data_IF_278147136069
#
_entry.id   IF_278147136069
#
_cell.length_a   1.000
_cell.length_b   1.000
_cell.length_c   1.000
_cell.angle_alpha   90.00
_cell.angle_beta   90.00
_cell.angle_gamma   90.00
#
_symmetry.space_group_name_H-M   'P 1'
#
loop_
_entity.id
_entity.type
_entity.pdbx_description
1 polymer ?
#
# COMPACT_ATOMS: atom_id res chain seq x y z
N UNK A 1 16.16 19.34 -0.83
CA UNK A 1 16.61 17.63 -0.66
C UNK A 1 15.05 16.61 -0.18
N UNK A 2 15.70 15.60 -0.85
CA UNK A 2 14.28 14.49 -0.64
C UNK A 2 13.91 14.28 0.38
N UNK A 3 14.27 14.39 1.18
CA UNK A 3 14.03 14.02 2.68
C UNK A 3 13.53 14.94 3.72
N UNK A 4 13.59 16.44 3.16
CA UNK A 4 13.53 17.52 4.13
C UNK A 4 11.38 17.49 4.37
N UNK A 5 10.76 16.76 3.43
CA UNK A 5 9.58 16.70 3.37
C UNK A 5 8.66 16.05 4.26
N UNK A 6 9.49 14.62 4.64
CA UNK A 6 9.29 13.62 5.52
C UNK A 6 9.51 14.16 6.84
N UNK A 7 8.50 14.55 7.44
CA UNK A 7 8.36 14.82 9.24
C UNK A 7 7.88 14.06 9.81
N UNK A 8 7.97 13.76 11.05
CA UNK A 8 6.95 13.32 11.45
C UNK A 8 5.97 13.04 11.79
N UNK A 9 5.39 14.58 11.78
CA UNK A 9 4.07 15.29 11.57
C UNK A 9 3.33 14.46 10.08
N UNK A 10 4.30 14.99 8.75
CA UNK A 10 3.55 14.40 7.79
C UNK A 10 3.78 12.90 7.68
N UNK A 11 4.64 12.24 7.55
CA UNK A 11 4.37 10.82 7.57
C UNK A 11 3.44 10.55 8.47
N UNK A 12 3.08 10.76 9.92
CA UNK A 12 1.96 10.12 10.40
C UNK A 12 0.87 10.81 9.93
N UNK A 13 0.59 11.62 9.33
CA UNK A 13 -0.47 12.15 8.26
C UNK A 13 -0.92 11.15 7.30
N UNK A 14 0.24 11.52 6.51
CA UNK A 14 0.00 10.64 5.12
C UNK A 14 -0.23 8.80 5.66
N UNK A 15 0.19 8.25 6.73
CA UNK A 15 0.01 7.09 6.59
C UNK A 15 -1.41 6.87 7.54
N UNK A 16 -2.32 7.80 7.64
CA UNK A 16 -3.64 7.80 8.32
C UNK A 16 -4.54 8.72 6.86
N UNK A 17 -4.11 8.81 6.30
CA UNK A 17 -4.96 9.39 4.70
C UNK A 17 -4.77 8.04 3.80
N UNK A 18 -3.79 7.43 3.80
CA UNK A 18 -3.36 5.84 2.97
C UNK A 18 -4.58 4.89 3.78
N UNK A 19 -4.24 5.08 4.88
CA UNK A 19 -5.72 3.82 5.65
C UNK A 19 -6.53 4.09 5.12
N UNK A 20 -7.27 5.39 5.45
CA UNK A 20 -8.42 5.94 5.03
C UNK A 20 -8.74 5.63 3.47
N UNK A 21 -7.88 6.04 2.69
CA UNK A 21 -8.02 5.61 1.13
C UNK A 21 -8.13 4.56 0.94
N UNK A 22 -7.73 3.13 1.36
CA UNK A 22 -7.43 1.84 0.87
C UNK A 22 -8.57 1.12 1.53
N UNK A 23 -8.77 1.88 2.80
CA UNK A 23 -10.52 1.13 3.13
C UNK A 23 -11.22 0.60 2.02
N UNK A 24 -11.36 1.12 0.71
CA UNK A 24 -12.56 0.26 -0.23
C UNK A 24 -11.88 -0.75 -0.71
N UNK A 25 -10.45 -0.99 -0.83
CA UNK A 25 -9.37 -1.95 -1.66
C UNK A 25 -9.50 -2.99 -0.65
N UNK A 26 -9.19 -2.53 0.74
CA UNK A 26 -9.41 -3.62 1.90
C UNK A 26 -10.44 -4.13 1.46
N UNK A 27 -11.92 -3.69 1.79
CA UNK A 27 -12.99 -4.12 2.08
C UNK A 27 -13.05 -4.89 0.89
N UNK A 28 -13.42 -4.74 -0.46
CA UNK A 28 -13.57 -5.16 -2.03
C UNK A 28 -13.05 -6.66 -2.08
N UNK A 29 -11.29 -6.33 -1.68
CA UNK A 29 -10.58 -7.24 -1.66
C UNK A 29 -9.99 -8.85 -0.72
N UNK A 30 -11.41 -8.57 0.11
CA UNK A 30 -11.02 -8.64 1.47
C UNK A 30 -11.16 -10.35 1.65
N UNK A 31 -12.24 -10.56 0.58
CA UNK A 31 -12.71 -12.31 0.53
C UNK A 31 -11.52 -12.65 -0.79
N UNK A 32 -11.10 -12.42 -1.77
CA UNK A 32 -10.12 -12.86 -2.54
C UNK A 32 -8.79 -13.16 -1.62
N UNK A 33 -8.36 -12.05 -0.66
CA UNK A 33 -7.37 -12.27 0.04
C UNK A 33 -7.23 -13.06 1.32
N UNK A 34 -8.47 -13.19 1.65
CA UNK A 34 -9.11 -14.19 2.79
C UNK A 34 -8.85 -15.56 2.16
N UNK A 35 -9.50 -15.97 1.18
CA UNK A 35 -9.17 -17.07 0.69
C UNK A 35 -7.82 -17.93 0.58
N UNK A 36 -7.17 -16.53 -0.26
CA UNK A 36 -6.22 -16.89 -1.19
C UNK A 36 -4.93 -17.35 0.65
N UNK A 37 -4.99 -16.57 1.19
CA UNK A 37 -4.32 -16.64 2.39
C UNK A 37 -4.96 -17.98 2.92
N UNK A 38 -6.01 -18.09 3.39
CA UNK A 38 -6.12 -19.57 4.05
C UNK A 38 -5.77 -21.08 2.93
N UNK A 39 -5.57 -20.41 1.92
CA UNK A 39 -5.28 -21.60 0.87
C UNK A 39 -3.29 -21.56 1.25
N UNK A 40 -2.87 -20.98 1.34
CA UNK A 40 -1.31 -20.47 1.48
C UNK A 40 -1.09 -20.85 3.19
N UNK A 41 -1.40 -20.46 3.78
CA UNK A 41 -1.29 -21.30 5.34
C UNK A 41 -1.89 -22.12 5.77
N UNK A 42 -3.14 -22.82 5.56
CA UNK A 42 -3.94 -23.53 6.16
C UNK A 42 -4.80 -22.92 7.18
N UNK A 43 -4.88 -21.85 7.51
CA UNK A 43 -5.98 -21.50 8.68
C UNK A 43 -6.34 -19.76 8.09
N UNK A 44 -7.47 -19.42 8.87
CA UNK A 44 -7.59 -17.77 8.30
C UNK A 44 -6.38 -16.99 8.65
N UNK A 45 -6.82 -15.88 7.95
CA UNK A 45 -6.20 -14.27 7.63
C UNK A 45 -6.46 -13.76 9.46
N UNK A 46 -5.90 -13.56 9.89
CA UNK A 46 -5.76 -12.72 11.38
C UNK A 46 -4.75 -11.84 11.58
N UNK A 47 -5.52 -10.45 10.98
CA UNK A 47 -4.42 -9.16 11.20
C UNK A 47 -3.91 -9.34 12.63
N UNK A 48 -2.23 -8.75 12.59
CA UNK A 48 -1.51 -8.30 13.76
C UNK A 48 -1.41 -7.37 13.41
N UNK A 49 -1.69 -6.16 14.59
CA UNK A 49 -2.11 -5.03 14.14
C UNK A 49 -0.77 -4.10 14.00
N UNK A 50 0.39 -4.56 15.23
CA UNK A 50 1.69 -3.91 15.63
C UNK A 50 2.67 -4.04 14.04
N UNK A 51 2.24 -4.84 13.12
CA UNK A 51 3.14 -4.89 12.08
C UNK A 51 2.05 -3.79 10.56
N UNK A 52 0.94 -4.10 11.21
CA UNK A 52 0.29 -3.50 10.01
C UNK A 52 0.46 -1.32 10.21
N UNK A 53 0.56 -1.41 12.02
CA UNK A 53 1.53 -0.05 11.72
C UNK A 53 2.78 0.28 11.25
N UNK A 54 3.55 -0.47 11.19
CA UNK A 54 4.59 -0.43 10.33
C UNK A 54 4.77 -0.08 9.37
N UNK A 55 3.75 -1.09 8.34
CA UNK A 55 3.59 -0.94 7.10
C UNK A 55 2.63 0.55 6.66
N UNK A 56 1.88 1.17 7.24
CA UNK A 56 1.56 2.49 7.12
C UNK A 56 2.31 3.75 7.46
N UNK A 57 2.91 3.39 8.33
CA UNK A 57 4.19 4.66 8.58
C UNK A 57 5.17 4.91 7.36
N UNK A 58 5.52 3.36 6.99
CA UNK A 58 7.05 3.18 5.67
C UNK A 58 5.74 4.10 4.59
N UNK A 59 5.03 3.52 4.53
CA UNK A 59 4.09 4.24 3.15
C UNK A 59 3.88 5.93 3.28
N UNK A 60 3.61 6.02 4.09
CA UNK A 60 3.49 7.16 4.88
C UNK A 60 4.68 7.78 4.42
N UNK A 61 5.81 7.55 4.86
CA UNK A 61 7.04 8.16 4.55
C UNK A 61 7.56 8.03 2.78
N UNK A 62 6.92 6.83 2.04
CA UNK A 62 7.23 6.82 0.90
C UNK A 62 6.57 7.68 0.11
N UNK A 63 5.19 8.18 0.91
CA UNK A 63 4.66 9.26 -0.02
C UNK A 63 4.47 10.33 0.17
N UNK A 64 5.53 10.99 1.20
CA UNK A 64 6.14 12.24 0.97
C UNK A 64 7.38 12.61 -0.45
N UNK A 65 7.77 10.95 -0.83
CA UNK A 65 8.98 11.76 -1.95
C UNK A 65 8.04 12.54 -3.42
N UNK A 66 6.97 11.56 -3.55
CA UNK A 66 6.92 12.24 -5.07
C UNK A 66 6.33 13.42 -5.49
N UNK A 67 6.70 14.21 -6.55
CA UNK A 67 6.26 15.41 -6.52
C UNK A 67 5.81 15.64 -7.87
N UNK A 68 5.35 14.52 -8.72
CA UNK A 68 3.94 14.53 -10.02
C UNK A 68 3.35 13.05 -9.54
N UNK A 69 1.47 13.43 -9.93
CA UNK A 69 0.81 12.50 -10.46
C UNK A 69 1.73 11.06 -10.68
N UNK A 70 2.45 11.60 -11.97
CA UNK A 70 3.12 10.18 -12.72
C UNK A 70 4.13 9.45 -11.75
N UNK A 71 5.13 9.99 -11.49
CA UNK A 71 6.28 9.68 -10.07
C UNK A 71 5.21 9.20 -8.81
N UNK A 72 4.14 9.45 -8.49
CA UNK A 72 3.44 8.60 -7.02
C UNK A 72 2.82 7.67 -7.94
N UNK A 73 2.47 7.16 -8.99
CA UNK A 73 1.82 6.08 -9.44
C UNK A 73 2.94 5.10 -9.79
N UNK A 74 4.13 5.61 -10.14
CA UNK A 74 5.36 4.38 -10.55
C UNK A 74 5.70 3.94 -9.00
N UNK A 75 6.05 4.80 -7.59
CA UNK A 75 6.52 4.37 -6.81
C UNK A 75 5.84 3.81 -5.92
N UNK A 76 4.10 4.28 -6.12
CA UNK A 76 2.95 2.96 -5.54
C UNK A 76 3.45 1.58 -5.69
N UNK A 77 2.95 1.86 -7.47
CA UNK A 77 3.12 0.57 -7.88
C UNK A 77 3.93 0.09 -7.92
N UNK A 78 5.51 0.45 -7.66
CA UNK A 78 6.43 -0.77 -7.33
C UNK A 78 6.78 -0.98 -5.71
N UNK A 79 6.17 -0.29 -5.00
CA UNK A 79 6.48 -0.29 -3.71
C UNK A 79 5.10 -1.66 -3.17
N UNK A 80 4.18 -1.62 -4.03
CA UNK A 80 3.11 -2.66 -3.78
C UNK A 80 3.84 -4.36 -4.94
N UNK A 81 4.17 -3.31 -6.04
CA UNK A 81 4.77 -5.21 -7.24
C UNK A 81 5.93 -5.65 -5.84
N UNK A 82 7.15 -5.06 -4.95
CA UNK A 82 7.84 -5.27 -4.44
C UNK A 82 7.35 -6.86 -3.51
N UNK A 83 6.55 -6.21 -2.57
CA UNK A 83 5.53 -6.93 -1.37
C UNK A 83 4.81 -8.29 -2.55
N UNK A 84 3.95 -8.11 -3.74
CA UNK A 84 3.26 -8.68 -4.47
C UNK A 84 4.00 -10.17 -5.19
N UNK A 85 5.51 -9.07 -5.65
CA UNK A 85 6.13 -10.46 -6.57
C UNK A 85 6.87 -10.89 -5.91
N UNK A 86 7.34 -10.24 -4.55
CA UNK A 86 7.66 -11.28 -3.80
C UNK A 86 7.43 -12.59 -3.56
N UNK A 87 5.82 -12.57 -2.75
CA UNK A 87 4.92 -13.27 -2.22
C UNK A 87 4.76 -14.55 -3.69
N UNK A 88 4.39 -13.50 -4.37
CA UNK A 88 4.16 -14.91 -5.85
C UNK A 88 5.47 -15.74 -6.39
N UNK A 89 6.73 -15.35 -5.82
CA UNK A 89 7.96 -15.90 -6.25
C UNK A 89 8.43 -17.25 -4.93
N UNK A 90 8.00 -16.78 -3.71
CA UNK A 90 7.72 -17.70 -3.01
C UNK A 90 7.05 -18.59 -2.35
N UNK A 91 5.67 -18.45 -2.69
CA UNK A 91 4.26 -19.30 -2.10
C UNK A 91 4.06 -19.51 -3.25
N UNK A 92 3.53 -20.48 -3.39
CA UNK A 92 2.95 -21.69 -4.03
C UNK A 92 1.96 -21.09 -4.84
N UNK A 93 0.72 -20.73 -3.54
CA UNK A 93 -0.63 -20.86 -4.17
C UNK A 93 -0.88 -19.09 -3.94
N UNK A 94 0.17 -18.12 -4.52
CA UNK A 94 0.28 -16.84 -4.33
C UNK A 94 -0.65 -16.37 -5.86
N UNK A 95 -1.41 -15.81 -5.82
CA UNK A 95 -2.11 -15.92 -7.05
C UNK A 95 -1.61 -14.58 -8.16
N UNK A 96 -1.32 -14.74 -9.35
CA UNK A 96 -0.83 -13.55 -10.21
C UNK A 96 -1.53 -12.63 -10.72
N UNK A 97 -2.61 -13.02 -10.76
CA UNK A 97 -3.72 -11.92 -10.83
C UNK A 97 -4.11 -11.15 -9.30
N UNK A 98 -4.24 -11.75 -8.65
CA UNK A 98 -3.88 -10.81 -7.11
C UNK A 98 -2.72 -10.12 -7.12
N UNK A 99 -1.64 -10.36 -7.31
CA UNK A 99 -0.39 -9.32 -7.49
C UNK A 99 -0.26 -8.21 -8.36
N UNK A 100 -1.07 -9.12 -9.57
CA UNK A 100 -1.04 -7.59 -10.69
C UNK A 100 -2.39 -6.53 -10.33
N UNK A 101 -3.48 -7.42 -9.71
CA UNK A 101 -4.28 -5.96 -9.10
C UNK A 101 -3.67 -5.55 -7.97
N UNK A 102 -3.10 -6.06 -7.12
CA UNK A 102 -2.72 -5.16 -5.71
C UNK A 102 -1.91 -4.41 -6.04
N UNK A 103 -0.98 -4.41 -6.96
CA UNK A 103 0.22 -3.74 -7.81
C UNK A 103 -0.23 -2.16 -8.57
N UNK A 104 -1.22 -2.18 -9.36
CA UNK A 104 -2.21 -1.66 -9.78
C UNK A 104 -2.37 -0.58 -8.53
N UNK A 105 -3.26 -1.22 -7.89
CA UNK A 105 -3.85 -0.20 -6.49
C UNK A 105 -3.01 0.41 -6.11
N UNK A 106 -1.87 -0.16 -5.84
CA UNK A 106 -0.37 0.85 -4.93
C UNK A 106 -0.50 1.78 -5.95
N UNK A 107 -0.10 2.32 -7.44
CA UNK A 107 0.14 3.08 -7.89
C UNK A 107 -1.42 3.90 -8.04
N UNK A 108 -2.63 3.70 -8.25
CA UNK A 108 -3.68 4.27 -7.87
C UNK A 108 -3.90 5.00 -6.20
N UNK A 109 -3.61 4.33 -5.83
CA UNK A 109 -3.78 5.04 -4.18
C UNK A 109 -2.85 5.87 -4.44
N UNK A 110 -1.46 5.89 -4.01
CA UNK A 110 -0.78 7.28 -4.44
C UNK A 110 -0.33 7.84 -5.17
N UNK A 111 -1.43 7.75 -6.16
CA UNK A 111 -1.64 8.97 -6.74
C UNK A 111 -2.98 9.65 -5.88
N UNK A 112 -3.71 9.11 -5.83
CA UNK A 112 -4.97 9.70 -4.82
C UNK A 112 -4.05 10.23 -3.85
N UNK A 113 -3.34 10.01 -3.12
CA UNK A 113 -2.96 10.54 -1.69
C UNK A 113 -2.22 11.70 -2.22
N UNK A 114 -1.14 11.93 -3.69
CA UNK A 114 -0.48 12.97 -3.48
C UNK A 114 -1.66 13.69 -4.22
N UNK A 115 -2.95 13.70 -5.18
CA UNK A 115 -3.60 14.46 -4.94
C UNK A 115 -4.12 15.50 -3.77
N UNK A 116 -4.39 14.41 -2.26
CA UNK A 116 -5.29 14.98 -1.18
C UNK A 116 -4.10 15.62 -0.59
N UNK A 117 -2.63 15.50 -0.65
CA UNK A 117 -2.02 16.29 -0.28
C UNK A 117 -1.62 17.33 -0.47
N UNK A 118 -1.98 17.73 -2.41
CA UNK A 118 -1.90 18.75 -2.86
C UNK A 118 -3.32 19.88 -2.51
N UNK A 119 -4.17 18.75 -2.50
CA UNK A 119 -5.61 19.79 -2.00
C UNK A 119 -5.78 20.53 -0.53
N UNK A 120 -5.32 20.14 0.23
CA UNK A 120 -4.87 20.00 1.65
C UNK A 120 -3.51 20.24 1.86
N UNK A 121 -2.33 21.12 0.92
CA UNK A 121 -0.81 20.79 1.67
C UNK A 121 -0.35 20.71 2.43
N UNK A 122 -0.59 19.47 2.53
CA UNK A 122 0.53 18.23 3.45
C UNK A 122 1.45 18.35 3.14
#
# INVERSE_FOLDING_TARGET
>A
MLFERATVFTVITLAVVILILDLPWLFISSKWAGDMIRDIQGSALVLNPIPAIVVYLALGFLATIPTTPVESFGLGAATYAVYDFTNLAILKKYQPLFALADTFWGGVLFTLVFYVRSFFSI
#
